data_IF_558441005452
#
_entry.id   IF_558441005452
#
_cell.length_a   1.000
_cell.length_b   1.000
_cell.length_c   1.000
_cell.angle_alpha   90.00
_cell.angle_beta   90.00
_cell.angle_gamma   90.00
#
_symmetry.space_group_name_H-M   'P 1'
#
loop_
_entity.id
_entity.type
_entity.pdbx_description
1 polymer ?
#
# COMPACT_ATOMS: atom_id res chain seq x y z
N UNK A 1 -11.17 16.20 6.25
CA UNK A 1 -11.14 15.27 6.87
C UNK A 1 -9.92 14.53 7.00
N UNK A 2 -9.63 14.41 8.06
CA UNK A 2 -8.50 13.41 8.96
C UNK A 2 -8.01 12.32 7.45
N UNK A 3 -6.73 11.89 6.85
CA UNK A 3 -6.56 11.14 6.17
C UNK A 3 -6.83 9.89 7.37
N UNK A 4 -7.52 8.14 6.50
CA UNK A 4 -7.49 7.38 6.99
C UNK A 4 -6.43 6.32 7.02
N UNK A 5 -6.06 6.44 7.96
CA UNK A 5 -4.59 5.70 8.21
C UNK A 5 -4.58 3.94 8.25
N UNK A 6 -4.17 3.14 7.42
CA UNK A 6 -4.23 1.77 8.01
C UNK A 6 -3.05 1.32 7.87
N UNK A 7 -3.04 0.78 9.01
CA UNK A 7 -1.62 -0.06 9.48
C UNK A 7 -2.18 -1.64 9.76
N UNK A 8 -1.34 -2.33 9.61
CA UNK A 8 -0.97 -4.01 9.85
C UNK A 8 0.39 -4.29 10.43
N UNK A 9 0.57 -5.15 11.29
CA UNK A 9 1.44 -5.26 12.22
C UNK A 9 1.63 -6.90 11.77
N UNK A 10 2.89 -7.76 10.92
CA UNK A 10 2.98 -8.76 11.21
C UNK A 10 4.70 -9.35 11.23
N UNK A 11 4.54 -10.30 12.02
CA UNK A 11 5.86 -11.17 12.32
C UNK A 11 6.35 -12.11 11.03
N UNK A 12 7.43 -10.97 10.81
CA UNK A 12 8.09 -11.85 9.32
C UNK A 12 9.23 -10.45 8.76
N UNK A 13 9.69 -10.57 8.55
CA UNK A 13 11.14 -9.79 7.83
C UNK A 13 10.42 -8.92 6.85
N UNK A 14 11.41 -7.63 7.33
CA UNK A 14 11.08 -6.26 6.05
C UNK A 14 11.37 -6.64 4.93
N UNK A 15 12.21 -7.48 4.32
CA UNK A 15 12.27 -7.87 2.76
C UNK A 15 11.26 -9.09 2.10
N UNK A 16 10.38 -9.93 3.14
CA UNK A 16 9.40 -10.46 2.84
C UNK A 16 8.16 -10.05 2.98
N UNK A 17 7.94 -8.61 3.88
CA UNK A 17 7.26 -7.64 3.63
C UNK A 17 7.31 -7.31 1.97
N UNK A 18 8.28 -6.54 1.61
CA UNK A 18 8.77 -5.66 0.53
C UNK A 18 8.27 -6.77 -0.63
N UNK A 19 8.69 -8.01 -0.25
CA UNK A 19 8.32 -8.63 -1.86
C UNK A 19 7.23 -8.67 -2.05
N UNK A 20 6.46 -9.43 -0.90
CA UNK A 20 4.81 -10.08 -0.99
C UNK A 20 4.12 -8.62 -1.72
N UNK A 21 4.31 -7.56 -0.84
CA UNK A 21 3.91 -6.05 -1.26
C UNK A 21 3.91 -5.90 -2.74
N UNK A 22 5.17 -5.87 -2.92
CA UNK A 22 5.47 -5.35 -4.35
C UNK A 22 4.56 -6.77 -5.61
N UNK A 23 4.45 -7.76 -5.18
CA UNK A 23 3.76 -8.83 -5.82
C UNK A 23 2.06 -8.49 -6.10
N UNK A 24 1.67 -8.04 -4.58
CA UNK A 24 0.56 -7.79 -4.89
C UNK A 24 0.08 -6.04 -4.87
N UNK A 25 0.76 -5.05 -5.41
CA UNK A 25 0.26 -4.30 -5.69
C UNK A 25 0.63 -4.68 -6.94
N UNK A 26 1.06 -5.73 -7.91
CA UNK A 26 1.33 -5.74 -9.63
C UNK A 26 0.06 -6.44 -9.29
N UNK A 27 -0.57 -7.10 -8.79
CA UNK A 27 -1.80 -7.88 -8.65
C UNK A 27 -2.89 -7.12 -9.43
N UNK A 28 -2.72 -6.09 -8.19
CA UNK A 28 -4.19 -5.28 -8.04
C UNK A 28 -3.58 -3.75 -9.81
N UNK A 29 -2.40 -4.19 -9.85
CA UNK A 29 -2.30 -2.95 -11.42
C UNK A 29 -1.80 -1.97 -10.82
N UNK A 30 -1.05 -1.64 -10.52
CA UNK A 30 -0.08 -0.60 -9.45
C UNK A 30 1.34 -0.41 -10.00
N UNK A 31 1.45 0.33 -10.96
CA UNK A 31 2.99 0.71 -10.88
C UNK A 31 4.10 0.88 -10.26
N UNK A 32 5.15 0.21 -9.56
CA UNK A 32 5.50 0.52 -8.39
C UNK A 32 6.54 1.73 -9.31
N UNK A 33 6.68 3.04 -8.53
CA UNK A 33 7.54 4.22 -9.16
C UNK A 33 8.33 4.38 -8.48
N UNK A 34 9.22 3.83 -6.95
CA UNK A 34 9.92 3.77 -6.20
C UNK A 34 9.60 2.81 -5.23
N UNK A 35 10.49 2.26 -5.08
CA UNK A 35 11.24 1.03 -3.60
C UNK A 35 12.40 1.75 -3.01
N UNK A 36 12.24 2.31 -1.73
CA UNK A 36 13.30 2.67 -0.56
C UNK A 36 13.59 1.73 0.39
N UNK A 37 14.28 0.38 -0.12
CA UNK A 37 14.49 -0.81 1.31
C UNK A 37 14.83 -0.10 2.50
N UNK A 38 16.12 0.80 2.58
CA UNK A 38 16.61 1.70 3.34
C UNK A 38 15.73 2.61 4.51
N UNK A 39 14.68 3.17 3.81
CA UNK A 39 13.58 3.80 4.32
C UNK A 39 12.37 3.45 4.55
N UNK A 40 12.55 1.98 3.83
CA UNK A 40 10.89 1.14 4.00
C UNK A 40 9.87 2.11 3.28
N UNK A 41 10.15 2.05 2.53
CA UNK A 41 9.28 2.94 1.39
C UNK A 41 8.98 2.52 -0.14
N UNK A 42 7.51 2.35 -0.63
CA UNK A 42 7.05 1.93 -1.67
C UNK A 42 6.06 2.84 -2.61
N UNK A 43 6.32 4.01 -3.56
CA UNK A 43 5.34 4.62 -3.83
C UNK A 43 5.18 3.59 -5.24
N UNK A 44 3.64 3.72 -5.47
CA UNK A 44 2.75 3.06 -6.99
C UNK A 44 1.69 3.96 -7.45
N UNK A 45 1.64 3.50 -8.40
CA UNK A 45 0.83 4.60 -8.63
C UNK A 45 -0.39 3.34 -9.84
N UNK A 46 -1.30 3.92 -10.09
CA UNK A 46 -2.35 3.32 -11.13
C UNK A 46 -2.73 4.46 -12.01
N UNK A 47 -2.81 3.83 -13.49
CA UNK A 47 -2.63 4.59 -14.27
C UNK A 47 -4.38 5.00 -14.47
N UNK A 48 -5.21 6.12 -15.37
CA UNK A 48 -5.83 6.34 -15.59
C UNK A 48 -6.88 4.77 -16.53
N UNK A 49 -8.27 4.62 -16.34
CA UNK A 49 -8.80 3.80 -17.09
C UNK A 49 -10.33 4.52 -17.52
N UNK A 50 -10.70 3.51 -18.21
CA UNK A 50 -12.19 4.20 -19.07
C UNK A 50 -13.08 4.91 -18.07
N UNK A 51 -13.13 4.16 -17.26
CA UNK A 51 -14.18 4.45 -15.88
C UNK A 51 -13.58 4.74 -15.25
N UNK A 52 -12.44 4.86 -14.38
CA UNK A 52 -11.83 4.77 -13.37
C UNK A 52 -10.64 5.91 -13.30
N UNK A 53 -10.37 6.74 -12.17
CA UNK A 53 -9.55 7.49 -11.93
C UNK A 53 -8.00 6.62 -11.50
N UNK A 54 -6.57 7.27 -11.90
CA UNK A 54 -5.56 6.96 -11.48
C UNK A 54 -5.48 7.30 -10.01
N UNK A 55 -4.82 6.41 -9.39
CA UNK A 55 -4.59 6.28 -7.66
C UNK A 55 -3.17 6.13 -7.57
N UNK A 56 -2.86 6.83 -6.65
CA UNK A 56 -1.64 6.78 -5.89
C UNK A 56 -1.47 5.88 -4.54
N UNK A 57 -0.54 5.28 -4.17
CA UNK A 57 -0.03 4.48 -3.18
C UNK A 57 0.75 4.37 -2.77
N UNK A 58 0.84 4.86 -1.36
CA UNK A 58 2.51 4.95 -0.75
C UNK A 58 2.53 4.42 0.68
N UNK A 59 3.36 3.15 0.49
CA UNK A 59 3.25 1.92 1.46
C UNK A 59 4.50 2.55 2.33
N UNK A 60 4.76 2.61 3.73
CA UNK A 60 5.38 2.98 4.72
C UNK A 60 6.26 1.38 5.91
N UNK A 61 7.11 0.86 5.44
CA UNK A 61 7.10 -0.53 6.63
C UNK A 61 8.38 0.33 7.13
N UNK A 62 8.14 0.02 8.78
CA UNK A 62 9.15 -0.20 9.48
C UNK A 62 8.99 -1.03 10.36
N UNK A 63 10.51 -1.41 11.26
CA UNK A 63 10.71 -2.35 11.88
C UNK A 63 10.24 -2.43 13.31
N UNK A 64 9.41 -3.10 13.97
CA UNK A 64 9.50 -2.63 15.57
C UNK A 64 9.78 -4.20 16.15
N UNK A 65 10.58 -4.56 16.64
CA UNK A 65 11.38 -5.29 17.40
C UNK A 65 11.12 -6.86 16.26
N UNK A 66 10.19 -7.49 16.58
CA UNK A 66 10.39 -9.03 15.71
C UNK A 66 9.46 -8.77 15.02
N UNK A 67 8.20 -7.63 14.97
CA UNK A 67 7.44 -7.10 13.93
C UNK A 67 7.95 -6.47 12.93
N UNK A 68 7.17 -6.19 12.14
CA UNK A 68 7.23 -4.91 10.73
C UNK A 68 5.45 -4.38 10.52
N UNK A 69 5.73 -3.34 10.75
CA UNK A 69 4.33 -2.30 10.70
C UNK A 69 4.55 -1.96 9.47
N UNK A 70 3.23 -2.52 8.72
CA UNK A 70 3.22 -1.15 7.08
C UNK A 70 1.85 -0.78 7.69
N UNK A 71 2.00 0.48 7.10
CA UNK A 71 1.19 1.81 6.73
C UNK A 71 0.93 2.04 5.52
N UNK A 72 -0.76 1.66 4.91
CA UNK A 72 -0.97 2.24 3.65
C UNK A 72 -2.07 3.08 3.32
N UNK A 73 -1.76 4.03 2.39
CA UNK A 73 -1.97 5.73 2.32
C UNK A 73 -2.56 5.52 0.91
N UNK A 74 -3.65 5.48 0.02
CA UNK A 74 -3.74 5.53 -1.20
C UNK A 74 -4.66 6.80 -1.19
N UNK A 75 -4.51 7.28 -2.40
CA UNK A 75 -5.25 8.90 -2.87
C UNK A 75 -5.54 8.57 -4.29
N UNK A 76 -6.83 9.12 -4.69
CA UNK A 76 -6.67 9.44 -5.94
C UNK A 76 -5.92 10.63 -6.80
N UNK A 77 -5.60 10.71 -8.30
CA UNK A 77 -4.79 11.26 -8.70
C UNK A 77 -5.24 12.72 -8.32
N UNK A 78 -6.25 12.71 -8.45
CA UNK A 78 -7.05 14.21 -8.52
C UNK A 78 -7.27 15.04 -7.58
N UNK A 79 -6.58 14.19 -5.82
CA UNK A 79 -6.58 14.69 -5.05
C UNK A 79 -8.49 14.47 -4.11
N UNK A 80 -9.18 14.02 -4.61
CA UNK A 80 -10.44 14.45 -4.09
C UNK A 80 -10.93 12.69 -3.79
N UNK A 81 -10.64 12.76 -2.49
CA UNK A 81 -10.64 11.07 -1.95
C UNK A 81 -12.26 11.46 -1.22
N UNK A 82 -13.06 10.19 -2.51
CA UNK A 82 -14.44 9.84 -1.89
C UNK A 82 -14.10 8.65 -0.64
N UNK A 83 -14.75 9.48 0.37
CA UNK A 83 -14.78 8.37 1.51
C UNK A 83 -15.45 6.94 1.51
N UNK A 84 -14.52 5.95 1.86
CA UNK A 84 -15.13 4.46 1.41
C UNK A 84 -14.67 4.40 0.47
N UNK A 85 -14.19 4.48 -0.37
CA UNK A 85 -13.71 4.35 -1.81
C UNK A 85 -11.84 3.79 -1.98
N UNK A 86 -11.43 5.25 -1.26
CA UNK A 86 -9.82 4.64 -1.33
C UNK A 86 -9.57 3.62 0.04
N UNK A 87 -10.72 3.84 1.19
CA UNK A 87 -10.13 2.81 2.21
C UNK A 87 -10.39 1.48 1.70
N UNK A 88 -11.37 0.95 1.32
CA UNK A 88 -11.60 -0.11 0.32
C UNK A 88 -10.33 -0.68 0.13
N UNK A 89 -9.48 0.29 -0.55
CA UNK A 89 -8.10 -0.09 -1.51
C UNK A 89 -6.99 -0.68 -0.65
N UNK A 90 -6.91 -0.27 0.33
CA UNK A 90 -6.10 -0.05 1.41
C UNK A 90 -6.01 -1.40 2.53
N UNK A 91 -7.48 -1.69 2.81
CA UNK A 91 -7.81 -2.63 3.30
C UNK A 91 -7.68 -4.17 2.60
N UNK A 92 -8.37 -4.45 1.32
CA UNK A 92 -7.77 -5.24 0.56
C UNK A 92 -6.44 -5.75 0.60
N UNK A 93 -5.54 -4.50 0.89
CA UNK A 93 -4.19 -4.77 0.32
C UNK A 93 -3.64 -5.26 1.46
N UNK A 94 -3.93 -4.79 2.87
CA UNK A 94 -3.16 -5.55 4.19
C UNK A 94 -4.27 -6.56 4.31
N UNK A 95 -5.21 -6.75 4.27
CA UNK A 95 -6.02 -7.79 3.83
C UNK A 95 -5.08 -8.93 3.39
N UNK A 96 -4.79 -9.19 2.21
CA UNK A 96 -4.28 -9.99 1.21
C UNK A 96 -2.54 -10.16 1.53
N UNK A 97 -2.09 -9.11 2.34
CA UNK A 97 -1.16 -9.19 2.37
C UNK A 97 -0.72 -10.58 3.66
N UNK A 98 -1.45 -9.91 4.85
CA UNK A 98 -1.87 -10.88 5.80
C UNK A 98 -2.32 -12.53 5.46
N UNK A 99 -2.76 -12.50 4.58
CA UNK A 99 -3.21 -14.23 3.71
C UNK A 99 -1.88 -14.18 2.96
N UNK A 100 -0.86 -14.01 2.56
CA UNK A 100 0.39 -14.09 1.92
C UNK A 100 1.22 -14.41 2.98
N UNK A 101 1.58 -14.20 3.93
CA UNK A 101 2.14 -14.02 5.40
C UNK A 101 2.31 -14.69 6.07
#
# INVERSE_FOLDING_TARGET
LPNILHKGSFHCTKHAVINALTDLLHRERFYIRDINDRKGFIFAQQGLRLFALGRTCIVRISEEGENVEVEVRCSNKLGIGLPGITGSIEKKILQRLQEEL
#
